data_IF_919012636291
#
_entry.id   IF_919012636291
#
_cell.length_a   1.000
_cell.length_b   1.000
_cell.length_c   1.000
_cell.angle_alpha   90.00
_cell.angle_beta   90.00
_cell.angle_gamma   90.00
#
_symmetry.space_group_name_H-M   'P 1'
#
loop_
_entity.id
_entity.type
_entity.pdbx_description
1 polymer ?
#
# COMPACT_ATOMS: atom_id res chain seq x y z
N UNK A 1 25.82 23.71 -45.15
CA UNK A 1 24.78 23.72 -45.34
C UNK A 1 23.87 22.84 -44.00
N UNK A 2 23.18 23.90 -43.57
CA UNK A 2 22.47 23.35 -42.50
C UNK A 2 22.30 22.07 -41.40
N UNK A 3 23.02 21.78 -40.75
CA UNK A 3 22.30 21.96 -39.01
C UNK A 3 20.64 22.02 -39.46
N UNK A 4 20.23 20.74 -38.86
CA UNK A 4 18.59 20.63 -38.46
C UNK A 4 18.68 20.02 -37.31
N UNK A 5 17.75 21.20 -36.78
CA UNK A 5 17.75 21.68 -35.20
C UNK A 5 16.79 20.68 -34.01
N UNK A 6 17.57 20.62 -33.11
CA UNK A 6 17.17 20.59 -31.40
C UNK A 6 15.08 19.79 -31.40
N UNK A 7 15.61 18.68 -30.61
CA UNK A 7 14.61 18.44 -29.93
C UNK A 7 14.04 19.43 -29.02
N UNK A 8 12.59 20.35 -28.96
CA UNK A 8 12.25 20.87 -28.21
C UNK A 8 12.06 20.33 -26.75
N UNK A 9 13.08 20.38 -26.01
CA UNK A 9 12.78 20.74 -24.61
C UNK A 9 12.34 21.71 -23.93
N UNK A 10 11.01 21.55 -24.41
CA UNK A 10 10.11 23.10 -23.32
C UNK A 10 9.44 22.40 -22.18
N UNK A 11 10.22 22.05 -21.46
CA UNK A 11 9.38 21.76 -19.49
C UNK A 11 9.17 22.55 -19.44
N UNK A 12 8.15 23.45 -19.43
CA UNK A 12 7.59 24.78 -18.69
C UNK A 12 7.69 23.97 -17.10
N UNK A 13 8.27 25.09 -16.29
CA UNK A 13 8.76 24.73 -14.93
C UNK A 13 7.94 25.27 -13.76
N UNK A 14 6.82 25.83 -14.50
CA UNK A 14 5.54 25.82 -13.83
C UNK A 14 5.04 25.17 -13.28
N UNK A 15 4.52 24.67 -14.24
CA UNK A 15 3.20 23.48 -14.48
C UNK A 15 3.77 21.96 -13.50
N UNK A 16 4.82 22.13 -13.62
CA UNK A 16 6.15 20.69 -12.77
C UNK A 16 5.59 21.50 -11.63
N UNK A 17 6.07 22.50 -10.68
CA UNK A 17 5.99 23.15 -9.90
C UNK A 17 5.09 22.87 -9.05
N UNK A 18 3.96 23.28 -10.11
CA UNK A 18 2.45 23.20 -8.86
C UNK A 18 1.78 21.90 -8.91
N UNK A 19 2.38 20.89 -9.67
CA UNK A 19 2.22 19.36 -9.19
C UNK A 19 2.62 18.75 -8.07
N UNK A 20 4.15 19.40 -7.96
CA UNK A 20 4.99 19.20 -6.70
C UNK A 20 4.33 19.54 -5.52
N UNK A 21 3.88 20.59 -5.44
CA UNK A 21 3.00 21.28 -3.91
C UNK A 21 1.55 20.00 -3.84
N UNK A 22 1.31 19.78 -4.70
CA UNK A 22 0.26 19.18 -4.29
C UNK A 22 0.01 17.49 -4.47
N UNK A 23 1.81 16.51 -5.08
CA UNK A 23 1.95 15.38 -4.57
C UNK A 23 2.40 14.28 -3.55
N UNK A 24 2.84 15.91 -2.40
CA UNK A 24 3.38 14.79 -1.19
C UNK A 24 1.99 14.95 -0.28
N UNK A 25 0.61 15.17 -0.40
CA UNK A 25 -0.78 15.22 0.55
C UNK A 25 -1.41 14.16 -0.10
N UNK A 26 -1.15 13.12 -1.30
CA UNK A 26 -2.44 12.48 -2.21
C UNK A 26 -1.75 10.91 -1.79
N UNK A 27 -0.69 10.48 -1.34
CA UNK A 27 -0.43 9.15 -1.78
C UNK A 27 -0.56 8.59 -0.32
N UNK A 28 -1.40 7.22 -0.56
CA UNK A 28 -1.91 6.04 0.61
C UNK A 28 -0.38 5.68 1.18
N UNK A 29 -0.34 5.68 2.21
CA UNK A 29 0.82 5.06 2.77
C UNK A 29 0.85 3.99 3.87
N UNK A 30 1.21 2.62 3.75
CA UNK A 30 1.16 1.53 4.83
C UNK A 30 2.14 2.21 5.74
N UNK A 31 1.79 2.10 7.08
CA UNK A 31 2.59 2.01 7.96
C UNK A 31 2.00 1.68 9.32
N UNK A 32 3.17 1.05 9.89
CA UNK A 32 2.96 0.25 11.27
C UNK A 32 2.42 0.86 12.32
N UNK A 33 1.35 0.69 13.28
CA UNK A 33 1.22 1.43 14.62
C UNK A 33 1.75 0.82 16.21
N UNK A 34 1.65 0.87 16.76
CA UNK A 34 2.68 0.70 17.79
C UNK A 34 1.47 -0.60 18.66
N UNK A 35 0.57 -0.56 18.39
CA UNK A 35 -0.09 -2.37 18.90
C UNK A 35 0.62 -3.00 18.40
N UNK A 36 0.17 -4.21 19.66
CA UNK A 36 1.16 -5.40 19.49
C UNK A 36 0.78 -6.35 19.07
N UNK A 37 1.93 -6.68 18.18
CA UNK A 37 1.58 -7.61 16.64
C UNK A 37 1.38 -9.33 17.97
N UNK A 38 0.88 -9.93 17.18
CA UNK A 38 0.10 -11.29 18.06
C UNK A 38 0.66 -11.95 16.98
N UNK A 39 1.51 -11.84 16.05
CA UNK A 39 2.20 -13.02 15.00
C UNK A 39 1.65 -13.64 14.19
N UNK A 40 0.05 -13.48 13.80
CA UNK A 40 -1.17 -14.60 13.31
C UNK A 40 -0.43 -15.03 11.76
N UNK A 41 0.28 -14.44 11.46
CA UNK A 41 0.59 -14.30 9.61
C UNK A 41 -0.90 -14.16 8.56
N UNK A 42 -2.08 -13.70 9.25
CA UNK A 42 -2.76 -13.15 8.41
C UNK A 42 -2.39 -12.75 7.01
N UNK A 43 -1.73 -11.46 7.51
CA UNK A 43 -1.38 -10.29 6.55
C UNK A 43 -0.44 -10.83 5.41
N UNK A 44 0.40 -11.79 5.70
CA UNK A 44 1.10 -12.40 4.64
C UNK A 44 0.35 -13.50 4.24
N UNK A 45 -0.97 -14.12 4.37
CA UNK A 45 -1.63 -15.17 3.91
C UNK A 45 -3.09 -14.40 2.47
N UNK A 46 -3.24 -12.66 3.24
CA UNK A 46 -4.25 -12.10 2.52
C UNK A 46 -3.47 -11.24 1.32
N UNK A 47 -1.82 -11.09 1.34
CA UNK A 47 -1.05 -10.36 0.67
C UNK A 47 -1.16 -11.06 -0.78
N UNK A 48 -2.04 -10.79 -1.84
CA UNK A 48 -1.65 -11.38 -3.18
C UNK A 48 -0.57 -11.30 -4.03
N UNK A 49 0.83 -10.36 -3.47
CA UNK A 49 1.66 -10.40 -4.20
C UNK A 49 2.73 -10.75 -3.31
N UNK A 50 2.44 -11.32 -1.93
CA UNK A 50 3.82 -12.21 -1.68
C UNK A 50 4.45 -11.32 -0.62
N UNK A 51 4.21 -9.70 -0.82
CA UNK A 51 4.79 -9.16 -0.44
C UNK A 51 5.09 -8.46 1.09
N UNK A 52 4.60 -9.22 1.89
CA UNK A 52 4.77 -8.97 3.28
C UNK A 52 5.53 -10.19 4.01
N UNK A 53 7.02 -10.21 4.68
CA UNK A 53 7.23 -11.14 5.50
C UNK A 53 6.80 -10.68 6.93
N UNK A 54 6.94 -11.79 8.03
CA UNK A 54 6.43 -11.92 9.26
C UNK A 54 7.59 -11.84 10.15
N UNK A 55 8.21 -11.30 11.00
CA UNK A 55 9.04 -11.61 12.03
C UNK A 55 8.43 -10.70 13.45
N UNK A 56 8.89 -10.64 14.06
CA UNK A 56 8.34 -9.92 15.27
C UNK A 56 6.91 -8.83 14.81
N UNK A 57 7.16 -7.80 13.80
CA UNK A 57 6.09 -6.96 12.90
C UNK A 57 6.48 -7.31 11.85
N UNK A 58 5.15 -6.96 11.12
CA UNK A 58 5.15 -7.53 9.92
C UNK A 58 6.21 -6.08 8.76
N UNK A 59 6.80 -6.61 8.21
CA UNK A 59 7.51 -5.98 6.85
C UNK A 59 6.95 -5.93 5.65
N UNK A 60 6.70 -5.07 4.95
CA UNK A 60 6.15 -4.79 3.71
C UNK A 60 7.28 -4.03 2.54
N UNK A 61 7.36 -5.05 2.11
CA UNK A 61 8.31 -5.13 0.64
C UNK A 61 7.97 -3.84 -0.47
N UNK A 62 8.70 -3.45 -1.91
CA UNK A 62 8.37 -2.96 -2.34
C UNK A 62 7.42 -2.94 -3.66
N UNK A 63 7.01 -4.29 -3.53
CA UNK A 63 5.56 -4.61 -4.48
C UNK A 63 4.33 -4.46 -3.97
N UNK A 64 4.28 -3.17 -3.33
CA UNK A 64 2.81 -3.38 -2.81
C UNK A 64 1.70 -2.44 -3.52
N UNK A 65 0.74 -3.24 -3.67
CA UNK A 65 -0.24 -2.69 -4.69
C UNK A 65 -1.64 -1.98 -4.20
N UNK A 66 -0.84 -1.72 -2.95
CA UNK A 66 -2.50 -0.60 -2.07
C UNK A 66 -3.28 -1.40 -2.16
N UNK A 67 -3.67 -2.86 -1.64
CA UNK A 67 -5.21 -2.67 -1.96
C UNK A 67 -5.69 -3.29 -0.47
N UNK A 68 -4.96 -2.91 0.45
CA UNK A 68 -5.52 -2.63 1.62
C UNK A 68 -5.88 -3.83 2.14
N UNK A 69 -5.80 -4.91 1.71
CA UNK A 69 -5.89 -6.19 2.60
C UNK A 69 -5.30 -6.66 4.05
N UNK A 70 -4.47 -6.50 3.67
CA UNK A 70 -3.44 -7.07 5.28
C UNK A 70 -3.85 -5.89 6.30
N UNK A 71 -4.26 -4.63 5.93
CA UNK A 71 -4.59 -3.45 7.05
C UNK A 71 -6.01 -3.89 7.58
N UNK A 72 -7.07 -4.50 6.52
CA UNK A 72 -8.53 -4.78 6.93
C UNK A 72 -8.24 -5.65 7.80
N UNK A 73 -7.22 -6.98 7.87
CA UNK A 73 -7.81 -8.51 8.35
C UNK A 73 -6.81 -8.43 9.16
N UNK A 74 -5.83 -7.23 9.71
CA UNK A 74 -4.90 -7.57 10.90
C UNK A 74 -5.79 -7.50 11.80
N UNK A 75 -6.45 -8.35 12.92
CA UNK A 75 -7.02 -8.08 14.07
C UNK A 75 -6.56 -7.33 14.97
N UNK A 76 -5.34 -7.27 14.99
CA UNK A 76 -4.39 -6.62 16.00
C UNK A 76 -4.34 -4.79 15.52
N UNK A 77 -4.82 -4.66 14.63
CA UNK A 77 -4.62 -3.18 13.63
C UNK A 77 -2.92 -2.52 13.92
N UNK A 78 -1.99 -3.51 13.43
CA UNK A 78 -0.77 -3.03 13.40
C UNK A 78 -0.35 -2.59 12.14
N UNK A 79 -1.26 -2.59 11.00
CA UNK A 79 -0.65 -2.04 9.54
C UNK A 79 -2.45 -1.29 9.76
N UNK A 80 -1.68 0.13 9.24
CA UNK A 80 -2.94 1.52 9.43
C UNK A 80 -2.26 1.86 7.84
N UNK A 81 -3.12 2.34 7.59
CA UNK A 81 -2.80 3.80 6.51
C UNK A 81 -2.48 5.44 7.16
N UNK A 82 -2.03 6.25 6.38
CA UNK A 82 -1.92 7.69 6.99
C UNK A 82 -3.50 8.44 6.66
N UNK A 83 -4.39 7.58 6.64
CA UNK A 83 -5.69 7.96 5.90
C UNK A 83 -6.75 7.78 7.41
N UNK A 84 -6.36 6.77 7.97
CA UNK A 84 -6.96 6.42 9.11
C UNK A 84 -7.76 6.83 9.79
N UNK A 85 -8.81 7.08 9.86
CA UNK A 85 -9.37 7.90 11.29
C UNK A 85 -9.93 7.59 11.85
N UNK A 86 -10.06 5.84 12.14
CA UNK A 86 -10.99 4.76 13.31
C UNK A 86 -9.99 3.23 13.23
N UNK A 87 -9.98 2.90 14.45
CA UNK A 87 -9.47 1.48 14.16
C UNK A 87 -10.16 0.41 13.54
N UNK A 88 -11.29 0.72 13.01
CA UNK A 88 -12.43 0.09 12.33
C UNK A 88 -12.19 -0.31 11.23
N UNK A 89 -12.60 -1.46 11.00
CA UNK A 89 -12.19 -2.11 9.16
C UNK A 89 -13.30 -2.94 9.35
N UNK A 90 -13.25 -2.00 7.32
CA UNK A 90 -14.67 -3.25 7.01
C UNK A 90 -14.31 -4.27 6.42
N UNK A 91 -15.14 -5.32 6.91
CA UNK A 91 -15.07 -6.80 6.54
C UNK A 91 -16.50 -6.86 5.71
N UNK A 92 -16.69 -7.64 4.43
CA UNK A 92 -17.61 -7.91 4.02
C UNK A 92 -18.25 -9.35 4.95
N UNK A 93 -19.46 -9.18 5.56
CA UNK A 93 -20.10 -10.12 5.73
C UNK A 93 -20.54 -11.02 4.97
N UNK A 94 -20.19 -11.39 3.64
CA UNK A 94 -20.83 -12.33 2.89
C UNK A 94 -19.68 -13.07 2.58
N UNK A 95 -17.99 -12.55 2.62
CA UNK A 95 -16.80 -13.08 2.18
C UNK A 95 -16.13 -13.29 3.54
N UNK A 96 -15.84 -14.76 3.61
CA UNK A 96 -15.25 -15.25 4.62
C UNK A 96 -13.48 -15.07 4.23
N UNK A 97 -12.27 -14.70 5.64
CA UNK A 97 -10.86 -14.62 5.93
C UNK A 97 -10.58 -15.88 4.85
N UNK A 98 -11.27 -17.13 5.14
CA UNK A 98 -10.66 -18.30 4.16
C UNK A 98 -10.65 -18.76 2.65
N UNK A 99 -11.46 -17.46 2.22
CA UNK A 99 -12.12 -17.60 0.79
C UNK A 99 -10.81 -16.61 0.32
N UNK A 100 -10.93 -15.15 0.88
CA UNK A 100 -10.27 -13.92 0.70
C UNK A 100 -8.54 -15.31 0.44
N UNK A 101 -7.84 -16.00 1.69
CA UNK A 101 -6.77 -16.31 1.79
C UNK A 101 -6.86 -17.69 0.54
N UNK A 102 -7.50 -18.25 0.15
CA UNK A 102 -7.83 -18.88 -0.76
C UNK A 102 -7.55 -18.65 -2.05
N UNK A 103 -8.77 -17.51 -2.17
CA UNK A 103 -8.12 -16.76 -3.57
C UNK A 103 -6.31 -16.03 -3.69
N UNK A 104 -6.33 -15.72 -2.75
CA UNK A 104 -4.42 -15.24 -2.79
C UNK A 104 -3.68 -16.38 -2.68
N UNK A 105 -3.79 -17.52 -2.77
CA UNK A 105 -2.62 -18.86 -2.83
C UNK A 105 -1.86 -18.36 -3.58
N UNK A 106 -0.48 -18.28 -3.06
CA UNK A 106 0.82 -18.19 -4.02
C UNK A 106 1.61 -19.38 -4.09
N UNK A 107 1.02 -20.33 -4.18
CA UNK A 107 1.58 -21.63 -4.61
C UNK A 107 1.06 -22.03 -6.01
#
# INVERSE_FOLDING_TARGET
MLFILRNNKIRNNNAKKSMEKYKIKIMLKLQLSDNPCTGCGICVKVCPRANIKLEEKPIIGDKCEQCLGCAHHCPANVIITNMDKSPERFINSHVRLSQIIESNNQN
#
